data_IF_202682975820
#
_entry.id   IF_202682975820
#
_cell.length_a   1.000
_cell.length_b   1.000
_cell.length_c   1.000
_cell.angle_alpha   90.00
_cell.angle_beta   90.00
_cell.angle_gamma   90.00
#
_symmetry.space_group_name_H-M   'P 1'
#
loop_
_entity.id
_entity.type
_entity.pdbx_description
1 polymer ?
#
# COMPACT_ATOMS: atom_id res chain seq x y z
N UNK A 1 10.60 -27.04 31.11
CA UNK A 1 10.30 -28.13 29.83
C UNK A 1 10.03 -27.91 28.82
N UNK A 2 10.46 -28.62 27.70
CA UNK A 2 9.46 -28.06 26.38
C UNK A 2 8.34 -28.70 26.33
N UNK A 3 7.33 -28.02 25.82
CA UNK A 3 5.85 -28.68 25.33
C UNK A 3 5.46 -28.92 24.65
N UNK A 4 5.59 -30.33 24.32
CA UNK A 4 5.58 -30.81 23.28
C UNK A 4 4.51 -31.76 23.05
N UNK A 5 3.67 -31.68 21.51
CA UNK A 5 2.64 -32.07 21.14
C UNK A 5 3.20 -33.52 19.98
N UNK A 6 2.10 -33.92 19.59
CA UNK A 6 1.90 -34.73 18.10
C UNK A 6 0.69 -34.52 17.78
N UNK A 7 1.19 -34.40 15.80
CA UNK A 7 0.66 -34.36 14.86
C UNK A 7 -0.57 -35.44 15.05
N UNK A 8 -1.96 -34.98 14.88
CA UNK A 8 -3.05 -36.25 14.73
C UNK A 8 -3.89 -36.19 13.60
N UNK A 9 -3.63 -35.05 13.15
CA UNK A 9 -4.31 -35.06 11.35
C UNK A 9 -3.63 -33.68 10.62
N UNK A 10 -3.94 -34.17 9.33
CA UNK A 10 -3.27 -33.42 8.49
C UNK A 10 -4.08 -33.42 7.44
N UNK A 11 -4.80 -31.61 7.29
CA UNK A 11 -5.75 -31.28 6.07
C UNK A 11 -5.09 -30.42 5.39
N UNK A 12 -4.57 -30.65 4.39
CA UNK A 12 -3.57 -29.42 3.73
C UNK A 12 -2.93 -28.54 4.34
N UNK A 13 -3.42 -27.36 4.73
CA UNK A 13 -2.37 -26.45 5.31
C UNK A 13 -2.67 -26.07 7.06
N UNK A 14 -4.06 -27.07 6.83
CA UNK A 14 -4.45 -27.42 8.43
C UNK A 14 -3.99 -28.34 9.28
N UNK A 15 -3.25 -28.32 10.34
CA UNK A 15 -2.34 -29.20 10.84
C UNK A 15 -3.38 -29.31 12.65
N UNK A 16 -3.83 -30.48 13.10
CA UNK A 16 -4.25 -31.26 14.40
C UNK A 16 -3.32 -31.67 15.16
N UNK A 17 -2.94 -30.59 16.03
CA UNK A 17 -1.90 -31.43 17.08
C UNK A 17 -2.52 -31.61 18.37
N UNK A 18 -2.18 -33.15 18.74
CA UNK A 18 -2.92 -33.22 20.49
C UNK A 18 -1.34 -32.75 21.60
N UNK A 19 -1.92 -32.23 22.48
CA UNK A 19 -0.86 -32.17 23.46
C UNK A 19 -1.36 -32.69 25.05
N UNK A 20 -0.60 -32.30 26.13
CA UNK A 20 -0.69 -33.61 27.33
C UNK A 20 -1.99 -32.52 28.06
N UNK A 21 -2.40 -33.29 28.42
CA UNK A 21 -3.33 -32.75 29.77
C UNK A 21 -2.92 -31.21 30.38
N UNK A 22 -4.21 -30.09 30.46
CA UNK A 22 -3.38 -29.29 30.61
C UNK A 22 -2.48 -28.22 30.35
N UNK A 23 -1.74 -28.53 29.24
CA UNK A 23 -0.35 -27.69 28.54
C UNK A 23 -0.91 -27.71 27.29
N UNK A 24 -2.03 -26.93 26.87
CA UNK A 24 -2.42 -25.94 25.42
C UNK A 24 -1.64 -24.87 25.23
N UNK A 25 -0.99 -24.81 24.14
CA UNK A 25 -0.34 -23.82 23.39
C UNK A 25 -1.83 -22.68 23.43
N UNK A 26 -1.20 -20.86 23.82
CA UNK A 26 -2.57 -20.30 23.34
C UNK A 26 -2.96 -20.29 21.92
N UNK A 27 -3.91 -19.27 21.57
CA UNK A 27 -4.63 -19.15 20.39
C UNK A 27 -3.22 -18.07 20.06
N UNK A 28 -2.86 -17.85 19.11
CA UNK A 28 -1.41 -17.35 17.89
C UNK A 28 -0.89 -17.68 18.36
N UNK A 29 -0.30 -18.93 19.22
CA UNK A 29 1.02 -19.20 19.73
C UNK A 29 1.41 -19.99 18.14
N UNK A 30 2.71 -19.87 18.54
CA UNK A 30 3.57 -20.50 17.46
C UNK A 30 4.17 -21.50 18.04
N UNK A 31 4.31 -22.94 17.12
CA UNK A 31 4.38 -23.73 17.06
C UNK A 31 5.40 -24.73 15.91
N UNK A 32 6.60 -25.13 16.37
CA UNK A 32 7.09 -25.89 14.76
C UNK A 32 7.13 -27.65 14.98
N UNK A 33 7.63 -27.81 13.79
CA UNK A 33 7.76 -29.38 13.36
C UNK A 33 8.95 -29.81 12.68
N UNK A 34 9.80 -30.22 12.97
CA UNK A 34 11.34 -30.53 12.41
C UNK A 34 10.26 -32.17 10.62
N UNK A 35 10.26 -31.37 9.71
CA UNK A 35 10.20 -32.12 8.41
C UNK A 35 11.71 -32.04 7.61
N UNK A 36 12.07 -33.29 7.13
CA UNK A 36 13.17 -33.51 6.11
C UNK A 36 14.46 -32.84 6.53
N UNK A 37 14.64 -32.48 8.17
CA UNK A 37 15.33 -31.36 8.41
C UNK A 37 15.23 -29.86 8.58
N UNK A 38 14.05 -29.35 8.20
CA UNK A 38 13.63 -28.33 8.09
C UNK A 38 12.81 -27.70 8.85
N UNK A 39 12.38 -26.96 9.40
CA UNK A 39 11.85 -26.53 10.81
C UNK A 39 10.81 -25.42 9.94
N UNK A 40 9.54 -26.36 10.27
CA UNK A 40 8.15 -25.62 9.64
C UNK A 40 7.38 -25.22 10.95
N UNK A 41 7.09 -23.78 10.64
CA UNK A 41 6.06 -22.94 11.31
C UNK A 41 4.65 -23.62 11.28
N UNK A 42 4.06 -23.60 12.26
CA UNK A 42 2.83 -23.00 12.27
C UNK A 42 2.29 -22.52 13.28
N UNK A 43 0.92 -22.09 13.09
CA UNK A 43 0.22 -21.21 14.44
C UNK A 43 -1.36 -22.06 14.87
N UNK A 44 -1.24 -21.55 15.96
CA UNK A 44 -2.65 -22.17 17.04
C UNK A 44 -3.56 -21.18 16.00
N UNK A 45 -4.92 -21.54 15.43
CA UNK A 45 -5.63 -20.92 15.20
C UNK A 45 -7.07 -21.19 16.13
N UNK A 46 -7.15 -22.26 16.49
CA UNK A 46 -8.34 -22.68 17.86
C UNK A 46 -7.87 -23.54 18.93
N UNK A 47 -8.78 -23.92 19.49
CA UNK A 47 -8.75 -25.34 20.64
C UNK A 47 -10.06 -26.07 20.20
N UNK A 48 -9.74 -27.08 19.59
CA UNK A 48 -11.05 -28.51 19.50
C UNK A 48 -11.35 -29.24 19.94
N UNK A 49 -11.04 -29.15 21.35
CA UNK A 49 -11.27 -30.17 22.27
C UNK A 49 -10.06 -31.63 22.88
N UNK A 50 -10.35 -32.11 23.82
CA UNK A 50 -9.58 -33.10 23.42
C UNK A 50 -8.54 -32.90 23.74
N UNK A 51 -7.47 -32.35 24.19
CA UNK A 51 -6.25 -31.74 24.69
C UNK A 51 -6.10 -31.39 22.81
N UNK A 52 -6.60 -30.48 22.05
CA UNK A 52 -6.35 -30.94 20.80
C UNK A 52 -6.16 -29.39 20.41
N UNK A 53 -5.21 -29.00 19.77
CA UNK A 53 -5.44 -27.70 18.77
C UNK A 53 -5.19 -27.63 17.35
N UNK A 54 -5.91 -26.94 16.97
CA UNK A 54 -6.09 -26.58 15.77
C UNK A 54 -5.18 -25.36 14.87
N UNK A 55 -4.05 -25.75 14.13
CA UNK A 55 -2.71 -24.78 13.24
C UNK A 55 -3.16 -24.78 12.06
N UNK A 56 -3.07 -23.68 11.70
CA UNK A 56 -2.01 -23.37 10.51
C UNK A 56 -1.09 -23.36 9.90
N UNK A 57 -0.26 -23.60 8.73
CA UNK A 57 1.05 -24.14 8.75
C UNK A 57 1.42 -22.72 7.81
N UNK A 58 2.57 -22.33 8.08
CA UNK A 58 3.16 -21.23 7.66
C UNK A 58 4.33 -21.79 6.27
N UNK A 59 4.42 -22.82 6.47
CA UNK A 59 5.09 -23.67 5.48
C UNK A 59 4.41 -24.88 5.04
N UNK A 60 5.24 -25.19 3.58
CA UNK A 60 4.35 -26.12 3.05
C UNK A 60 4.26 -27.88 4.19
N UNK A 61 3.00 -28.20 3.72
CA UNK A 61 2.23 -29.38 4.59
C UNK A 61 2.94 -30.96 4.53
N UNK A 62 3.62 -30.55 3.16
CA UNK A 62 4.03 -31.85 2.36
C UNK A 62 5.21 -32.52 3.04
N UNK A 63 4.84 -34.41 3.49
CA UNK A 63 5.90 -34.59 4.41
C UNK A 63 5.52 -34.99 5.53
N UNK A 64 4.87 -33.93 6.12
CA UNK A 64 3.90 -34.13 7.46
C UNK A 64 3.46 -35.56 7.39
N UNK A 65 3.10 -35.98 8.70
CA UNK A 65 2.87 -37.28 9.08
C UNK A 65 2.11 -37.39 10.76
N UNK A 66 1.08 -38.32 10.51
CA UNK A 66 0.60 -38.79 12.10
C UNK A 66 1.85 -38.92 13.41
N UNK A 67 1.45 -38.49 14.50
CA UNK A 67 2.68 -38.99 15.08
C UNK A 67 4.40 -38.13 15.45
N UNK A 68 3.73 -37.34 14.28
CA UNK A 68 5.22 -36.46 14.55
C UNK A 68 5.63 -35.53 15.24
N UNK A 69 6.58 -35.12 16.15
CA UNK A 69 6.59 -34.22 17.13
C UNK A 69 6.54 -32.80 16.69
N UNK A 70 5.63 -31.75 17.62
CA UNK A 70 5.59 -30.73 17.38
C UNK A 70 5.79 -30.08 18.74
N UNK A 71 6.39 -29.00 18.76
CA UNK A 71 7.12 -28.02 19.65
C UNK A 71 6.77 -26.66 19.76
N UNK A 72 5.97 -26.62 20.96
CA UNK A 72 5.24 -25.12 21.44
C UNK A 72 6.33 -24.38 21.34
N UNK A 73 6.16 -22.78 21.14
CA UNK A 73 7.70 -22.42 21.71
C UNK A 73 6.76 -21.33 22.67
N UNK A 74 5.97 -21.60 23.04
CA UNK A 74 5.48 -20.70 24.41
C UNK A 74 5.04 -18.97 24.14
N UNK A 75 4.94 -18.30 22.92
CA UNK A 75 5.10 -17.36 22.42
C UNK A 75 3.91 -17.11 20.89
N UNK A 76 3.68 -16.49 20.39
CA UNK A 76 3.14 -16.06 18.97
C UNK A 76 4.50 -15.80 18.01
N UNK A 77 4.76 -15.69 16.80
CA UNK A 77 5.70 -15.59 16.09
C UNK A 77 6.32 -14.10 16.25
N UNK A 78 7.12 -14.59 16.31
CA UNK A 78 8.19 -13.16 16.84
C UNK A 78 9.29 -12.45 15.57
N UNK A 79 9.52 -11.49 14.91
CA UNK A 79 10.03 -10.89 14.06
C UNK A 79 10.68 -9.75 14.31
N UNK A 80 12.10 -9.68 13.91
CA UNK A 80 13.34 -8.91 13.95
C UNK A 80 12.59 -7.38 13.73
N UNK A 81 12.81 -6.25 14.36
CA UNK A 81 12.47 -4.89 14.46
C UNK A 81 13.81 -4.13 14.44
N UNK A 82 13.83 -2.91 13.79
CA UNK A 82 14.71 -2.41 13.86
C UNK A 82 15.25 -1.31 12.96
N UNK A 83 16.61 -0.74 12.89
CA UNK A 83 17.12 -0.10 11.78
C UNK A 83 17.84 -1.45 11.58
N UNK A 84 18.70 -2.35 11.80
CA UNK A 84 19.01 -3.60 10.97
C UNK A 84 18.11 -4.01 10.27
N UNK A 85 16.82 -3.84 10.20
CA UNK A 85 16.05 -4.50 9.30
C UNK A 85 16.15 -3.82 7.79
N UNK A 86 16.32 -2.38 7.61
CA UNK A 86 16.77 -1.63 6.89
C UNK A 86 17.30 -2.06 5.58
N UNK A 87 16.96 -1.44 4.20
CA UNK A 87 17.60 -2.21 2.93
C UNK A 87 17.75 -4.18 3.35
N UNK A 88 17.08 -4.46 4.05
CA UNK A 88 16.85 -6.17 4.05
C UNK A 88 15.39 -6.96 3.14
N UNK A 89 15.77 -8.27 3.15
CA UNK A 89 14.76 -8.43 2.63
C UNK A 89 14.09 -9.63 3.31
N UNK A 90 12.82 -9.72 3.67
CA UNK A 90 12.63 -11.08 5.00
C UNK A 90 11.19 -11.79 4.38
N UNK A 91 11.15 -12.98 5.00
CA UNK A 91 10.00 -14.03 4.58
C UNK A 91 8.88 -13.31 5.72
N UNK A 92 8.25 -13.98 6.19
CA UNK A 92 6.84 -13.89 6.80
C UNK A 92 7.34 -14.15 8.34
N UNK A 93 8.41 -15.08 8.73
CA UNK A 93 8.97 -15.12 10.34
C UNK A 93 9.72 -14.22 10.40
N UNK A 94 10.44 -13.35 9.48
CA UNK A 94 11.27 -12.62 9.81
C UNK A 94 12.61 -12.90 9.43
N UNK A 95 12.96 -13.94 8.98
CA UNK A 95 14.06 -14.43 8.57
C UNK A 95 14.38 -13.84 7.26
N UNK A 96 15.80 -13.22 7.21
CA UNK A 96 16.30 -12.91 5.76
C UNK A 96 16.23 -13.63 4.69
N UNK A 97 16.15 -13.37 3.54
CA UNK A 97 15.99 -14.06 2.07
C UNK A 97 17.08 -13.54 1.26
N UNK A 98 17.99 -12.72 1.97
CA UNK A 98 18.48 -11.75 0.77
C UNK A 98 20.17 -12.06 0.54
N UNK A 99 20.61 -13.62 1.08
CA UNK A 99 21.76 -13.60 1.83
C UNK A 99 23.04 -12.78 2.28
N UNK A 100 22.33 -12.11 3.23
CA UNK A 100 22.88 -11.26 4.30
C UNK A 100 22.57 -12.34 5.87
N UNK A 101 23.55 -11.33 6.62
CA UNK A 101 23.17 -12.41 7.90
C UNK A 101 22.13 -11.64 8.78
N UNK A 102 21.90 -12.93 9.21
CA UNK A 102 20.85 -13.10 10.23
C UNK A 102 20.67 -12.17 11.22
N UNK A 103 19.44 -11.61 11.51
CA UNK A 103 19.17 -10.93 12.82
C UNK A 103 18.65 -11.38 14.41
N UNK A 104 18.75 -12.59 14.36
CA UNK A 104 18.86 -13.36 15.32
C UNK A 104 18.92 -12.85 16.88
N UNK A 105 20.30 -11.80 17.10
CA UNK A 105 20.86 -11.51 18.12
C UNK A 105 19.92 -9.98 18.35
N UNK A 106 19.03 -10.02 17.55
CA UNK A 106 18.21 -8.31 17.16
C UNK A 106 16.59 -8.35 18.45
N UNK A 107 16.52 -7.42 19.03
CA UNK A 107 15.06 -6.56 19.49
C UNK A 107 14.05 -7.54 18.29
N UNK A 108 13.12 -8.47 18.91
CA UNK A 108 12.07 -8.92 18.35
C UNK A 108 11.05 -8.73 18.83
N UNK A 109 9.53 -8.81 17.72
CA UNK A 109 8.07 -8.54 18.11
C UNK A 109 7.40 -9.15 17.64
N UNK A 110 6.46 -9.39 18.93
CA UNK A 110 5.07 -10.16 18.49
C UNK A 110 4.55 -9.59 17.33
N UNK A 111 4.20 -10.49 16.20
CA UNK A 111 3.32 -10.11 14.90
C UNK A 111 2.12 -9.55 15.54
N UNK A 112 1.14 -10.62 16.69
CA UNK A 112 -0.13 -10.30 16.81
C UNK A 112 -0.03 -9.15 18.10
N UNK A 113 0.01 -7.55 17.88
CA UNK A 113 -0.19 -6.52 18.65
C UNK A 113 -1.42 -6.05 18.53
N UNK A 114 -1.92 -5.31 19.66
CA UNK A 114 -3.01 -4.24 20.17
C UNK A 114 -3.04 -3.62 18.89
N UNK A 115 -3.93 -3.00 18.51
CA UNK A 115 -3.97 -1.78 17.72
C UNK A 115 -3.67 -0.42 19.36
N UNK A 116 -3.38 1.11 18.75
CA UNK A 116 -3.08 1.74 19.86
C UNK A 116 -4.30 2.05 20.66
N UNK A 117 -4.25 2.45 21.50
CA UNK A 117 -5.41 2.81 22.62
C UNK A 117 -5.52 4.38 22.09
N UNK A 118 -7.19 4.51 22.11
CA UNK A 118 -7.60 5.88 22.02
C UNK A 118 -7.02 6.80 23.00
N UNK A 119 -6.01 6.80 24.07
CA UNK A 119 -5.79 7.97 24.77
C UNK A 119 -4.14 8.07 23.99
N UNK A 120 -3.55 7.02 23.26
CA UNK A 120 -2.31 7.07 21.92
C UNK A 120 -2.41 7.39 20.73
N UNK A 121 -3.61 7.57 20.46
CA UNK A 121 -3.99 8.04 19.35
C UNK A 121 -4.13 9.64 19.06
N UNK A 122 -3.77 10.27 17.82
CA UNK A 122 -3.38 11.83 17.28
C UNK A 122 -5.13 12.06 17.16
N UNK A 123 -5.67 13.02 17.63
CA UNK A 123 -6.47 13.94 17.12
C UNK A 123 -6.27 14.61 16.39
N UNK A 124 -4.98 15.21 15.72
CA UNK A 124 -4.89 16.14 14.43
C UNK A 124 -4.51 15.53 13.26
N UNK A 125 -5.61 15.72 12.72
CA UNK A 125 -5.49 15.10 10.95
C UNK A 125 -4.52 16.17 10.33
N UNK A 126 -3.32 15.76 9.86
CA UNK A 126 -2.22 16.79 9.12
C UNK A 126 -2.41 15.88 7.63
N UNK A 127 -2.25 16.85 6.67
CA UNK A 127 -1.63 16.03 5.60
C UNK A 127 -0.19 15.86 4.91
N UNK A 128 -0.37 14.95 5.02
CA UNK A 128 1.23 13.80 4.17
C UNK A 128 1.90 14.31 2.66
N UNK A 129 2.47 14.99 2.77
CA UNK A 129 2.81 15.89 1.86
C UNK A 129 4.03 15.04 0.68
N UNK A 130 3.48 14.64 -0.47
CA UNK A 130 3.89 13.18 -1.19
C UNK A 130 4.78 13.76 -2.22
N UNK A 131 4.56 15.45 -2.76
CA UNK A 131 5.84 16.03 -3.74
C UNK A 131 5.06 15.52 -5.07
N UNK A 132 3.94 14.93 -5.43
CA UNK A 132 3.06 14.92 -6.36
C UNK A 132 2.44 15.29 -7.01
N UNK A 133 1.93 16.11 -7.52
CA UNK A 133 1.11 17.28 -7.78
C UNK A 133 -0.60 16.78 -7.79
N UNK A 134 -0.42 15.75 -8.68
CA UNK A 134 -2.01 15.22 -8.62
C UNK A 134 -2.71 14.56 -7.24
N UNK A 135 -1.86 13.83 -6.48
CA UNK A 135 -1.84 13.38 -5.45
C UNK A 135 -2.20 14.41 -3.97
N UNK A 136 -1.78 15.32 -4.04
CA UNK A 136 -1.01 16.70 -3.32
C UNK A 136 -2.47 17.27 -3.54
N UNK A 137 -2.36 18.04 -4.37
CA UNK A 137 -4.30 18.61 -4.80
C UNK A 137 -5.57 18.48 -4.56
N UNK A 138 -5.68 16.83 -5.57
CA UNK A 138 -6.58 16.86 -5.72
C UNK A 138 -7.28 15.15 -4.40
N UNK A 139 -6.27 14.32 -4.35
CA UNK A 139 -6.26 12.95 -3.38
C UNK A 139 -5.64 13.00 -2.23
N UNK A 140 -5.02 14.22 -1.55
CA UNK A 140 -4.43 14.52 -0.13
C UNK A 140 -3.84 12.80 0.63
N UNK A 141 -3.39 12.63 1.18
CA UNK A 141 -2.91 11.66 1.60
C UNK A 141 -2.61 12.28 3.43
N UNK A 142 -3.25 11.94 4.18
CA UNK A 142 -3.42 11.63 5.65
C UNK A 142 -2.10 11.10 6.59
N UNK A 143 -1.84 11.38 7.30
CA UNK A 143 -0.47 11.20 8.04
C UNK A 143 -1.31 10.01 8.83
N UNK A 144 -1.11 8.92 9.50
CA UNK A 144 -1.35 7.72 9.54
C UNK A 144 -3.11 7.11 9.14
N UNK A 145 -2.98 7.29 7.69
CA UNK A 145 -4.18 7.43 7.06
C UNK A 145 -4.31 6.36 6.60
N UNK A 146 -5.22 5.66 5.75
CA UNK A 146 -5.38 4.20 5.30
C UNK A 146 -5.69 4.58 3.79
N UNK A 147 -4.49 4.65 2.40
CA UNK A 147 -5.08 5.01 0.98
C UNK A 147 -5.04 3.43 0.07
N UNK A 148 -6.37 3.50 -0.14
CA UNK A 148 -6.37 2.59 -1.43
C UNK A 148 -5.40 2.99 -2.64
N UNK A 149 -4.55 1.94 -3.47
CA UNK A 149 -4.41 2.66 -4.82
C UNK A 149 -4.94 1.14 -6.03
N UNK A 150 -5.43 2.00 -6.72
CA UNK A 150 -6.64 0.80 -7.45
C UNK A 150 -5.60 1.25 -9.11
N UNK A 151 -5.61 0.25 -9.46
CA UNK A 151 -5.30 0.29 -10.69
C UNK A 151 -4.79 -1.26 -11.78
N UNK A 152 -5.53 -1.45 -12.90
CA UNK A 152 -5.01 -2.49 -14.15
C UNK A 152 -3.41 -2.75 -13.43
N UNK A 153 -2.72 -3.69 -14.55
CA UNK A 153 -1.40 -3.91 -15.09
C UNK A 153 -1.21 -3.02 -15.89
N UNK A 154 0.23 -2.40 -16.15
CA UNK A 154 0.38 -1.54 -16.55
C UNK A 154 0.61 -0.12 -16.63
N UNK A 155 -0.57 0.45 -15.24
CA UNK A 155 -0.48 1.74 -15.40
C UNK A 155 0.89 2.41 -14.59
N UNK A 156 1.49 1.99 -14.15
CA UNK A 156 2.35 2.47 -13.51
C UNK A 156 2.43 2.43 -11.38
N UNK A 157 1.86 1.89 -11.32
CA UNK A 157 1.58 1.58 -10.33
C UNK A 157 2.71 1.22 -8.76
N UNK A 158 3.77 0.40 -9.76
CA UNK A 158 5.02 0.05 -9.06
C UNK A 158 6.15 1.36 -9.24
N UNK A 159 5.87 2.36 -9.96
CA UNK A 159 6.52 2.94 -10.50
C UNK A 159 6.15 4.16 -9.62
N UNK A 160 4.85 4.37 -9.04
CA UNK A 160 4.45 5.49 -8.00
C UNK A 160 4.87 5.08 -6.52
N UNK A 161 4.52 3.72 -6.50
CA UNK A 161 5.23 3.42 -5.15
C UNK A 161 6.69 3.90 -4.90
N UNK A 162 7.73 3.54 -5.83
CA UNK A 162 8.74 3.86 -5.45
C UNK A 162 9.24 5.23 -5.86
N UNK A 163 8.64 5.96 -6.54
CA UNK A 163 8.65 7.84 -6.08
C UNK A 163 8.03 7.67 -4.65
N UNK A 164 6.99 7.24 -4.09
CA UNK A 164 6.62 7.59 -2.83
C UNK A 164 7.64 7.18 -2.53
N UNK A 165 8.35 6.38 -2.24
CA UNK A 165 9.50 5.84 -0.92
C UNK A 165 10.51 6.79 -1.22
N UNK A 166 10.51 7.60 -2.11
CA UNK A 166 12.14 8.11 -2.38
C UNK A 166 11.49 9.44 -1.89
N UNK A 167 10.49 9.59 -1.92
CA UNK A 167 10.36 11.21 -1.84
C UNK A 167 10.38 10.89 -0.34
N UNK A 168 9.65 10.34 0.70
CA UNK A 168 9.54 10.37 1.76
C UNK A 168 11.18 9.61 2.67
N UNK A 169 12.05 8.94 1.96
CA UNK A 169 13.27 8.60 2.20
C UNK A 169 13.95 10.24 1.96
N UNK A 170 14.01 10.67 0.84
CA UNK A 170 15.14 12.02 0.46
C UNK A 170 14.24 13.50 1.32
N UNK A 171 12.73 13.60 1.35
CA UNK A 171 12.64 14.90 1.19
C UNK A 171 12.01 14.88 3.23
N UNK A 172 11.43 14.02 3.44
CA UNK A 172 11.48 13.89 5.21
C UNK A 172 12.67 12.99 5.88
N UNK A 173 13.84 12.59 5.47
CA UNK A 173 14.19 11.54 6.33
C UNK A 173 13.62 9.84 6.81
N UNK A 174 12.41 9.97 6.38
CA UNK A 174 11.13 8.92 6.88
C UNK A 174 11.91 7.70 6.37
N UNK A 175 11.49 6.42 6.69
CA UNK A 175 11.69 5.09 6.60
C UNK A 175 9.91 4.29 6.04
N UNK A 176 10.32 3.74 5.30
CA UNK A 176 9.33 2.48 4.51
C UNK A 176 9.36 1.30 4.71
N UNK A 177 8.43 0.62 4.99
CA UNK A 177 8.18 -1.11 4.83
C UNK A 177 7.14 -1.53 3.61
N UNK A 178 7.40 -1.99 2.66
CA UNK A 178 7.12 -3.06 1.71
C UNK A 178 6.72 -4.45 1.61
N UNK A 179 5.08 -4.17 2.27
CA UNK A 179 4.71 -5.94 2.16
C UNK A 179 4.34 -6.81 0.75
N UNK A 180 4.86 -7.48 0.37
CA UNK A 180 4.27 -8.09 -0.83
C UNK A 180 3.63 -9.35 -0.60
N UNK A 181 2.31 -9.25 -0.57
CA UNK A 181 1.43 -10.29 -0.23
C UNK A 181 0.88 -11.25 -1.65
N UNK A 182 0.85 -12.25 -1.75
CA UNK A 182 0.45 -12.83 -2.86
C UNK A 182 1.07 -12.75 -4.14
N UNK A 183 2.10 -11.80 -3.93
CA UNK A 183 2.33 -11.18 -5.33
C UNK A 183 2.97 -11.82 -6.18
N UNK A 184 3.77 -12.47 -7.25
CA UNK A 184 4.51 -12.78 -8.20
C UNK A 184 5.79 -12.93 -7.72
N UNK A 185 6.87 -13.92 -7.39
CA UNK A 185 8.00 -14.02 -6.91
C UNK A 185 9.15 -12.92 -7.65
N UNK A 186 8.69 -13.03 -9.03
CA UNK A 186 9.33 -12.11 -10.46
C UNK A 186 9.11 -11.05 -10.22
N UNK A 187 7.96 -10.50 -9.95
CA UNK A 187 7.70 -8.82 -9.33
C UNK A 187 8.40 -8.43 -8.36
N UNK A 188 8.67 -9.18 -7.41
CA UNK A 188 9.04 -9.05 -5.90
C UNK A 188 10.33 -8.85 -6.38
N UNK A 189 11.32 -9.57 -6.80
CA UNK A 189 12.76 -9.70 -7.49
C UNK A 189 13.03 -8.50 -8.15
N UNK A 190 12.22 -8.16 -9.31
CA UNK A 190 12.65 -6.55 -10.04
C UNK A 190 12.24 -5.51 -9.39
N UNK A 191 11.13 -5.22 -8.16
CA UNK A 191 11.28 -4.70 -7.24
C UNK A 191 12.69 -4.16 -6.18
N UNK A 192 12.80 -5.30 -5.88
CA UNK A 192 14.04 -5.49 -5.07
C UNK A 192 15.11 -4.61 -5.73
N UNK A 193 15.34 -5.14 -6.90
CA UNK A 193 16.32 -4.80 -7.50
C UNK A 193 16.27 -3.32 -7.94
N UNK A 194 15.13 -3.10 -8.45
CA UNK A 194 14.63 -1.53 -8.90
C UNK A 194 15.20 -0.50 -7.77
N UNK A 195 14.54 -1.03 -6.27
CA UNK A 195 15.04 0.37 -5.33
C UNK A 195 16.50 0.29 -5.08
N UNK A 196 17.11 -1.27 -5.24
CA UNK A 196 18.95 -1.37 -5.07
C UNK A 196 19.10 -0.29 -5.73
N UNK A 197 18.78 0.07 -7.58
CA UNK A 197 19.50 0.55 -8.37
C UNK A 197 19.09 2.13 -8.02
N UNK A 198 17.80 2.21 -7.70
CA UNK A 198 17.39 3.79 -7.31
C UNK A 198 17.83 4.73 -6.53
N UNK A 199 18.73 3.72 -5.45
CA UNK A 199 19.16 3.62 -4.03
C UNK A 199 18.07 4.32 -2.89
N UNK A 200 17.06 3.85 -3.02
CA UNK A 200 16.10 3.89 -2.48
C UNK A 200 15.87 2.70 -1.07
N UNK A 201 16.44 1.58 -1.49
CA UNK A 201 16.43 0.48 -0.71
C UNK A 201 16.65 0.35 1.05
N UNK A 202 18.36 1.70 0.99
CA UNK A 202 18.38 1.79 2.64
C UNK A 202 17.70 2.14 3.40
N UNK A 203 16.98 2.76 3.06
CA UNK A 203 15.69 3.36 3.78
C UNK A 203 14.36 2.89 3.97
N UNK A 204 14.13 1.44 3.66
CA UNK A 204 13.44 0.62 2.87
C UNK A 204 13.33 -0.57 3.59
N UNK A 205 12.73 -1.45 4.33
CA UNK A 205 12.42 -3.01 4.16
C UNK A 205 11.50 -3.54 3.57
N UNK A 206 11.85 -4.93 3.33
CA UNK A 206 10.68 -5.90 2.11
C UNK A 206 10.74 -7.06 2.95
N UNK A 207 9.50 -6.85 3.55
CA UNK A 207 8.43 -8.29 3.22
C UNK A 207 7.81 -9.33 2.32
N UNK A 208 8.10 -10.46 2.31
CA UNK A 208 7.44 -11.00 0.65
C UNK A 208 6.54 -12.52 1.49
N UNK A 209 5.27 -12.65 1.10
CA UNK A 209 4.77 -13.76 1.23
C UNK A 209 4.07 -13.59 0.00
N UNK A 210 4.78 -14.83 -0.80
CA UNK A 210 4.40 -15.22 -2.75
C UNK A 210 3.49 -15.81 -3.03
N UNK A 211 3.28 -15.92 -3.97
CA UNK A 211 1.88 -16.42 -4.55
C UNK A 211 2.29 -17.94 -4.08
N UNK A 212 3.20 -18.64 -4.45
CA UNK A 212 3.37 -20.24 -4.13
C UNK A 212 3.94 -20.45 -2.85
N UNK A 213 3.45 -19.17 -1.97
CA UNK A 213 3.82 -19.88 -0.38
C UNK A 213 2.44 -20.07 0.16
N UNK A 214 2.06 -21.01 1.27
CA UNK A 214 0.49 -21.36 2.25
C UNK A 214 -0.11 -20.17 2.49
N UNK A 215 -0.83 -20.79 2.48
CA UNK A 215 -1.90 -19.72 2.97
C UNK A 215 -1.61 -18.92 4.51
N UNK A 216 -1.27 -19.65 5.00
CA UNK A 216 -1.36 -19.45 6.51
C UNK A 216 0.02 -18.07 6.75
N UNK A 217 1.14 -17.97 5.46
CA UNK A 217 2.20 -17.45 5.10
C UNK A 217 1.66 -15.95 4.63
N UNK A 218 0.64 -15.85 3.53
CA UNK A 218 0.13 -15.20 3.26
C UNK A 218 -1.00 -14.29 3.99
N UNK A 219 -1.37 -15.08 5.03
CA UNK A 219 -2.06 -14.11 5.99
C UNK A 219 -1.93 -13.42 7.14
N UNK A 220 -0.38 -13.20 7.44
CA UNK A 220 0.55 -13.17 8.39
C UNK A 220 1.39 -12.06 7.47
N UNK A 221 2.28 -12.35 6.34
CA UNK A 221 2.76 -11.49 5.82
C UNK A 221 2.82 -9.72 6.17
N UNK A 222 1.63 -9.47 6.22
CA UNK A 222 1.13 -7.95 6.14
C UNK A 222 1.19 -7.48 7.40
N UNK A 223 0.99 -8.37 8.74
CA UNK A 223 1.24 -7.91 10.01
C UNK A 223 2.94 -8.46 10.32
N UNK A 224 3.76 -9.07 9.43
CA UNK A 224 5.09 -8.66 9.78
C UNK A 224 5.81 -7.29 9.49
N UNK A 225 5.27 -7.01 8.35
CA UNK A 225 5.66 -5.87 7.99
C UNK A 225 5.12 -4.29 8.48
N UNK A 226 3.80 -4.43 9.18
CA UNK A 226 3.46 -3.63 10.06
C UNK A 226 3.94 -3.42 11.27
N UNK A 227 3.99 -4.93 12.09
CA UNK A 227 5.23 -4.97 13.38
C UNK A 227 6.00 -4.15 13.08
N UNK A 228 7.03 -4.20 12.02
CA UNK A 228 7.90 -3.44 11.67
C UNK A 228 8.04 -1.33 11.99
N UNK A 229 6.98 -1.56 10.90
CA UNK A 229 6.77 -0.42 10.65
C UNK A 229 6.20 0.50 12.22
N UNK A 230 5.37 -0.57 12.68
CA UNK A 230 5.38 -0.25 14.42
C UNK A 230 6.02 0.47 15.57
N UNK A 231 7.57 -0.37 15.25
CA UNK A 231 8.66 -0.16 15.78
C UNK A 231 9.42 1.28 15.76
N UNK A 232 9.43 1.56 14.49
CA UNK A 232 9.76 3.00 14.15
C UNK A 232 9.16 4.11 14.55
N UNK A 233 6.86 3.46 14.78
CA UNK A 233 6.44 4.63 15.04
C UNK A 233 6.70 5.10 16.38
N UNK A 234 6.35 3.81 17.41
CA UNK A 234 6.32 4.00 18.88
C UNK A 234 7.73 4.05 19.40
N UNK A 235 9.00 3.80 18.88
CA UNK A 235 10.39 3.85 19.66
C UNK A 235 10.92 4.70 18.93
N UNK A 236 11.20 4.72 17.23
CA UNK A 236 11.90 5.64 17.00
C UNK A 236 11.03 7.11 16.81
N UNK A 237 9.61 7.18 17.13
CA UNK A 237 8.85 8.25 17.01
C UNK A 237 8.81 9.02 15.36
N UNK A 238 8.85 8.00 14.68
CA UNK A 238 8.66 9.13 13.34
C UNK A 238 7.59 8.00 12.30
N UNK A 239 7.21 8.89 11.36
CA UNK A 239 6.51 8.48 10.46
C UNK A 239 6.95 7.79 9.48
N UNK A 240 6.55 6.67 9.07
CA UNK A 240 6.26 5.63 8.20
C UNK A 240 5.13 5.13 7.60
N UNK A 241 5.56 5.01 6.35
CA UNK A 241 5.15 4.31 5.28
C UNK A 241 5.09 2.75 5.14
N UNK A 242 3.73 2.55 5.03
CA UNK A 242 3.36 0.97 5.34
C UNK A 242 3.54 0.72 3.70
N UNK A 243 3.59 -0.19 2.48
CA UNK A 243 3.20 -1.10 1.85
C UNK A 243 2.39 -1.83 1.56
N UNK A 244 1.18 -2.24 0.99
CA UNK A 244 0.67 -3.43 1.17
C UNK A 244 0.37 -3.85 -0.18
N UNK A 245 1.00 -4.64 -1.13
CA UNK A 245 0.93 -5.42 -2.33
C UNK A 245 0.67 -7.17 -2.15
N UNK A 246 -0.78 -7.00 -1.93
CA UNK A 246 -1.94 -6.70 -2.57
C UNK A 246 -3.10 -7.34 -1.07
N UNK A 247 -3.68 -6.02 -0.85
CA UNK A 247 -4.83 -6.62 0.60
C UNK A 247 -6.04 -7.58 0.16
N UNK A 248 -6.19 -7.18 -1.27
CA UNK A 248 -6.80 -8.66 -1.31
C UNK A 248 -6.61 -10.08 -1.32
N UNK A 249 -5.10 -10.36 -1.30
CA UNK A 249 -4.44 -11.51 -1.35
C UNK A 249 -4.15 -11.82 0.33
N UNK A 250 -4.56 -10.72 1.11
CA UNK A 250 -4.28 -11.13 2.64
C UNK A 250 -5.82 -11.76 2.73
N UNK A 251 -7.23 -11.35 2.20
CA UNK A 251 -8.35 -11.69 2.63
C UNK A 251 -8.44 -12.80 1.78
N UNK A 252 -7.91 -13.00 0.91
CA UNK A 252 -8.07 -14.48 0.10
C UNK A 252 -7.30 -15.74 0.45
N UNK A 253 -6.03 -15.51 1.16
CA UNK A 253 -5.77 -16.46 2.03
C UNK A 253 -6.51 -16.86 3.28
N UNK A 254 -7.30 -15.96 3.49
CA UNK A 254 -8.10 -16.49 5.07
C UNK A 254 -9.23 -16.78 4.24
N UNK A 255 -9.64 -16.85 2.90
CA UNK A 255 -10.90 -17.86 2.73
C UNK A 255 -10.55 -19.40 2.45
N UNK A 256 -9.35 -19.08 1.66
CA UNK A 256 -8.73 -20.63 1.49
C UNK A 256 -8.30 -21.11 2.30
N UNK A 257 -8.17 -21.08 4.25
CA UNK A 257 -8.29 -22.12 4.89
C UNK A 257 -9.70 -21.97 5.63
N UNK A 258 -10.61 -20.79 5.74
CA UNK A 258 -12.00 -21.18 6.62
C UNK A 258 -12.71 -22.40 6.40
N UNK A 259 -12.88 -22.89 5.65
CA UNK A 259 -13.31 -24.25 5.37
C UNK A 259 -12.64 -25.19 6.06
N UNK A 260 -11.58 -25.43 6.04
CA UNK A 260 -10.65 -26.09 6.40
C UNK A 260 -10.52 -26.08 8.18
N UNK A 261 -11.17 -24.75 8.74
CA UNK A 261 -11.07 -24.87 10.48
C UNK A 261 -12.33 -25.09 10.52
N UNK A 262 -13.14 -25.43 9.75
CA UNK A 262 -14.70 -25.76 10.35
C UNK A 262 -15.66 -24.77 10.52
N UNK A 263 -15.68 -23.64 9.62
CA UNK A 263 -16.11 -22.41 9.37
C UNK A 263 -17.08 -22.62 8.40
N UNK A 264 -18.74 -21.99 8.39
CA UNK A 264 -19.65 -22.02 7.16
C UNK A 264 -19.05 -20.98 6.26
N UNK A 265 -19.22 -20.98 5.40
CA UNK A 265 -18.43 -19.57 4.26
C UNK A 265 -19.90 -18.62 4.50
N UNK A 266 -19.71 -17.50 4.14
CA UNK A 266 -20.29 -16.60 3.96
C UNK A 266 -20.44 -16.04 2.55
N UNK A 267 -21.19 -15.37 2.15
CA UNK A 267 -21.58 -14.02 0.55
C UNK A 267 -19.91 -14.20 -0.03
N UNK A 268 -20.62 -14.74 -1.08
CA UNK A 268 -19.40 -15.61 -2.18
C UNK A 268 -17.96 -15.94 -1.61
N UNK A 269 -18.39 -17.01 -1.12
CA UNK A 269 -17.60 -17.79 -0.09
C UNK A 269 -16.55 -17.43 0.69
N UNK A 270 -16.33 -16.21 1.13
CA UNK A 270 -15.40 -15.91 2.11
C UNK A 270 -15.62 -15.79 3.09
N UNK A 271 -14.75 -15.77 3.85
CA UNK A 271 -14.91 -15.98 5.58
C UNK A 271 -15.92 -15.41 6.19
N UNK A 272 -16.27 -16.19 7.46
CA UNK A 272 -17.15 -15.24 8.39
C UNK A 272 -16.63 -14.18 9.00
N UNK A 273 -15.42 -14.04 9.49
CA UNK A 273 -14.21 -13.53 9.78
C UNK A 273 -14.14 -11.99 9.11
N UNK A 274 -14.06 -12.08 7.93
CA UNK A 274 -13.96 -11.08 7.07
C UNK A 274 -13.85 -9.70 7.35
N UNK A 275 -14.44 -9.10 8.07
CA UNK A 275 -14.55 -7.69 8.85
C UNK A 275 -13.27 -7.74 9.88
N UNK A 276 -13.33 -8.77 10.73
CA UNK A 276 -12.97 -9.12 11.66
C UNK A 276 -11.14 -9.22 11.51
N UNK A 277 -11.06 -9.67 10.76
CA UNK A 277 -9.56 -9.95 9.79
C UNK A 277 -8.91 -8.92 9.67
N UNK A 278 -9.70 -8.03 8.59
CA UNK A 278 -9.66 -7.39 7.83
C UNK A 278 -9.39 -6.19 9.29
N UNK A 279 -10.00 -5.51 9.63
CA UNK A 279 -10.99 -4.59 10.98
C UNK A 279 -9.34 -4.67 12.11
N UNK A 280 -8.41 -5.93 12.28
CA UNK A 280 -7.44 -6.18 13.45
C UNK A 280 -6.08 -5.53 12.97
N UNK A 281 -6.28 -5.81 11.12
CA UNK A 281 -5.04 -5.26 10.68
C UNK A 281 -5.07 -3.47 10.72
N UNK A 282 -6.09 -3.14 9.87
CA UNK A 282 -6.59 -1.69 9.66
C UNK A 282 -6.61 -1.09 11.10
N UNK A 283 -7.22 -1.48 12.09
CA UNK A 283 -6.92 -0.55 13.56
C UNK A 283 -5.60 -0.32 14.01
N UNK A 284 -4.44 -1.20 13.78
CA UNK A 284 -3.13 -0.84 13.96
C UNK A 284 -2.55 0.21 13.50
N UNK A 285 -3.12 0.04 12.31
CA UNK A 285 -2.91 2.18 11.33
C UNK A 285 -3.10 2.90 11.59
N UNK A 286 -2.28 3.60 12.50
CA UNK A 286 -2.99 4.71 12.65
C UNK A 286 -1.53 5.89 13.56
N UNK A 287 -2.01 7.49 13.17
CA UNK A 287 -1.21 8.15 13.91
C UNK A 287 -1.27 7.79 15.29
N UNK A 288 -0.21 8.29 16.35
CA UNK A 288 -0.28 8.48 17.61
C UNK A 288 0.72 9.37 18.23
N UNK A 289 0.84 9.68 19.36
CA UNK A 289 1.12 11.21 19.97
C UNK A 289 2.85 10.92 19.48
N UNK A 290 3.12 9.82 19.17
CA UNK A 290 4.79 9.41 18.74
C UNK A 290 5.34 9.54 17.63
N UNK A 291 4.46 9.23 16.85
CA UNK A 291 4.72 9.19 15.19
C UNK A 291 3.57 8.42 14.15
N UNK A 292 3.58 8.27 12.96
CA UNK A 292 2.44 7.82 12.08
C UNK A 292 2.88 6.81 11.72
N UNK A 293 2.21 5.14 11.29
CA UNK A 293 2.37 5.14 10.10
C UNK A 293 1.24 4.56 9.33
N UNK A 294 1.13 5.36 8.13
CA UNK A 294 0.52 5.90 6.79
C UNK A 294 0.50 4.85 6.04
N UNK A 295 -0.16 4.08 5.61
CA UNK A 295 -0.52 2.29 4.46
C UNK A 295 -1.07 3.11 3.04
N UNK A 296 0.11 2.63 2.06
CA UNK A 296 -0.69 2.27 0.73
C UNK A 296 -0.80 0.89 0.29
N UNK A 297 -2.15 0.77 0.25
CA UNK A 297 -2.73 -0.77 -0.25
C UNK A 297 -2.89 -0.54 -1.57
N UNK A 298 -2.27 -1.49 -2.12
CA UNK A 298 -2.83 -1.91 -3.80
C UNK A 298 -4.11 -2.77 -3.62
N UNK A 299 -5.06 -2.51 -3.99
CA UNK A 299 -6.71 -3.21 -4.11
C UNK A 299 -6.93 -3.64 -5.09
N UNK A 300 -6.89 -5.27 -5.43
CA UNK A 300 -7.53 -5.76 -6.50
C UNK A 300 -9.34 -5.91 -6.58
N UNK A 301 -9.63 -5.76 -7.55
CA UNK A 301 -11.08 -5.66 -7.56
C UNK A 301 -12.11 -6.78 -8.56
N UNK A 302 -12.31 -7.75 -7.87
CA UNK A 302 -12.22 -9.18 -8.82
C UNK A 302 -13.89 -8.42 -9.82
N UNK A 303 -13.11 -8.69 -10.94
CA UNK A 303 -14.36 -8.59 -12.28
C UNK A 303 -14.51 -7.27 -12.17
N UNK A 304 -13.92 -6.03 -11.78
CA UNK A 304 -14.53 -4.78 -11.30
C UNK A 304 -15.48 -4.57 -11.08
N UNK A 305 -15.92 -5.25 -9.95
CA UNK A 305 -17.58 -5.39 -8.76
C UNK A 305 -16.88 -4.94 -7.31
N UNK A 306 -16.97 -3.68 -7.44
CA UNK A 306 -16.69 -2.71 -6.09
C UNK A 306 -17.76 -3.29 -5.12
N UNK A 307 -18.80 -4.00 -5.12
CA UNK A 307 -19.62 -4.69 -4.18
C UNK A 307 -19.36 -6.25 -4.02
N UNK A 308 -17.95 -6.91 -4.08
CA UNK A 308 -17.35 -7.94 -3.88
C UNK A 308 -17.24 -7.79 -2.46
N UNK A 309 -17.56 -8.51 -1.34
CA UNK A 309 -17.28 -8.60 -0.12
C UNK A 309 -15.51 -8.11 0.52
N UNK A 310 -14.94 -8.14 -0.31
CA UNK A 310 -13.29 -7.71 -0.33
C UNK A 310 -13.51 -6.75 -0.07
N UNK A 311 -13.11 -6.04 -1.88
CA UNK A 311 -12.45 -4.65 -1.96
C UNK A 311 -14.08 -3.77 -1.09
N UNK A 312 -15.33 -3.94 -0.91
CA UNK A 312 -16.07 -3.42 0.25
C UNK A 312 -15.76 -3.29 1.19
N UNK A 313 -14.93 -4.54 2.50
CA UNK A 313 -14.91 -4.31 3.53
C UNK A 313 -13.76 -3.68 3.47
N UNK A 314 -12.54 -3.64 2.46
CA UNK A 314 -11.02 -2.50 2.88
C UNK A 314 -11.49 -1.27 2.62
N UNK A 315 -12.53 -0.98 1.48
CA UNK A 315 -13.41 0.26 1.02
C UNK A 315 -13.20 1.34 2.79
N UNK A 316 -14.29 0.25 3.52
CA UNK A 316 -15.33 0.83 4.66
C UNK A 316 -13.48 1.98 5.81
N UNK A 317 -11.76 1.23 5.34
CA UNK A 317 -11.53 1.55 6.33
C UNK A 317 -10.14 2.60 5.58
N UNK A 318 -11.17 2.78 4.48
CA UNK A 318 -9.93 4.05 3.41
C UNK A 318 -10.17 5.45 3.96
N UNK A 319 -9.23 6.17 3.90
CA UNK A 319 -9.31 7.61 4.26
C UNK A 319 -9.00 8.58 2.63
N UNK A 320 -8.49 7.63 1.93
CA UNK A 320 -8.37 7.85 0.37
C UNK A 320 -8.02 6.98 -0.83
N UNK A 321 -8.63 7.42 -2.01
CA UNK A 321 -8.47 6.01 -2.77
C UNK A 321 -7.56 7.20 -3.86
N UNK A 322 -6.19 6.28 -4.59
CA UNK A 322 -5.59 6.83 -5.80
C UNK A 322 -6.03 5.58 -7.40
N UNK A 323 -6.70 6.47 -7.68
CA UNK A 323 -6.98 5.51 -9.03
C UNK A 323 -6.18 5.85 -9.85
N UNK A 324 -5.47 4.64 -10.49
CA UNK A 324 -4.50 4.72 -11.84
C UNK A 324 -5.66 4.48 -13.12
N UNK A 325 -5.06 4.58 -14.08
CA UNK A 325 -6.22 4.67 -15.45
C UNK A 325 -5.21 4.77 -16.53
N UNK A 326 -5.33 3.12 -17.52
CA UNK A 326 -5.10 3.28 -18.55
C UNK A 326 -5.55 4.36 -19.72
N UNK A 327 -6.40 4.84 -19.33
CA UNK A 327 -7.20 6.41 -20.43
C UNK A 327 -6.05 7.48 -20.26
N UNK A 328 -5.67 7.26 -19.20
CA UNK A 328 -4.57 8.62 -18.56
C UNK A 328 -3.45 7.67 -19.58
N UNK A 329 -2.54 6.31 -19.72
CA UNK A 329 -1.60 5.76 -19.80
C UNK A 329 -1.55 6.01 -21.04
N UNK A 330 -2.89 6.20 -22.44
CA UNK A 330 -3.03 6.37 -23.38
C UNK A 330 -2.52 7.50 -23.79
N UNK A 331 -2.62 8.22 -23.22
CA UNK A 331 -2.72 9.93 -23.75
C UNK A 331 -0.89 10.36 -22.87
N UNK A 332 -0.26 9.36 -22.33
CA UNK A 332 1.19 9.37 -22.15
C UNK A 332 0.98 10.66 -20.85
N UNK A 333 0.46 10.45 -20.30
CA UNK A 333 0.43 11.44 -18.69
C UNK A 333 0.98 10.52 -17.62
N UNK A 334 1.85 10.79 -16.94
CA UNK A 334 2.72 9.70 -15.78
C UNK A 334 2.60 10.82 -14.77
N UNK A 335 2.35 10.66 -13.67
CA UNK A 335 1.78 9.55 -12.92
C UNK A 335 0.05 9.72 -13.43
N UNK A 336 -0.39 8.64 -14.05
CA UNK A 336 -1.27 8.08 -14.33
C UNK A 336 -2.75 8.22 -13.61
N UNK A 337 -2.66 9.06 -12.60
CA UNK A 337 -3.83 9.12 -11.60
C UNK A 337 -4.99 10.02 -12.21
N UNK A 338 -6.24 9.03 -12.28
CA UNK A 338 -7.35 9.95 -12.46
C UNK A 338 -8.02 11.04 -11.91
N UNK A 339 -8.01 11.82 -12.26
CA UNK A 339 -8.28 13.13 -11.10
C UNK A 339 -9.72 13.82 -10.57
N UNK A 340 -10.83 12.81 -11.47
CA UNK A 340 -12.00 12.81 -11.21
C UNK A 340 -12.46 11.32 -10.39
N UNK A 341 -11.47 10.06 -10.48
CA UNK A 341 -11.93 8.86 -9.89
C UNK A 341 -11.18 8.71 -8.61
N UNK A 342 -10.18 9.51 -8.34
CA UNK A 342 -9.40 9.66 -6.97
C UNK A 342 -9.94 10.85 -5.80
N UNK A 343 -10.13 10.40 -4.63
CA UNK A 343 -10.39 10.89 -3.28
C UNK A 343 -9.71 10.73 -2.73
N UNK A 344 -10.51 11.81 -2.01
CA UNK A 344 -9.65 12.13 -0.44
C UNK A 344 -10.75 12.91 0.68
N UNK A 345 -10.66 12.05 2.08
CA UNK A 345 -11.58 12.89 3.18
C UNK A 345 -10.83 13.79 3.57
N UNK A 346 -9.84 13.96 3.72
CA UNK A 346 -9.16 14.82 4.23
C UNK A 346 -9.20 16.45 3.12
N UNK A 347 -9.31 16.23 2.23
CA UNK A 347 -9.65 17.57 1.39
C UNK A 347 -10.71 18.45 1.70
N UNK A 348 -10.78 19.18 2.29
CA UNK A 348 -11.70 19.98 3.36
C UNK A 348 -10.87 20.95 3.71
N UNK A 349 -11.36 22.39 3.48
CA UNK A 349 -11.18 23.33 3.83
C UNK A 349 -10.30 23.76 5.26
N UNK A 350 -10.86 23.37 6.40
CA UNK A 350 -10.63 22.95 7.77
C UNK A 350 -8.77 22.10 7.83
N UNK A 351 -8.67 21.33 7.09
CA UNK A 351 -7.75 20.62 6.84
C UNK A 351 -6.87 21.18 6.01
N UNK A 352 -6.62 21.63 4.79
CA UNK A 352 -6.10 21.33 3.68
C UNK A 352 -5.98 22.71 3.78
N UNK A 353 -6.94 23.95 3.89
CA UNK A 353 -6.37 24.98 3.88
C UNK A 353 -7.85 25.58 2.85
N UNK A 354 -7.92 27.07 3.13
CA UNK A 354 -9.02 27.88 1.67
C UNK A 354 -8.70 27.73 0.46
N UNK A 355 -7.37 27.95 0.45
CA UNK A 355 -6.63 28.37 -1.26
C UNK A 355 -6.47 26.65 -2.01
N UNK A 356 -6.29 26.15 -1.16
CA UNK A 356 -5.92 24.75 -1.40
C UNK A 356 -7.09 23.73 -1.81
N UNK A 357 -8.06 24.08 -1.07
CA UNK A 357 -9.93 23.84 -1.46
C UNK A 357 -10.18 24.24 -2.57
N UNK A 358 -10.31 24.96 -2.64
CA UNK A 358 -10.86 26.10 -3.80
C UNK A 358 -9.98 26.09 -5.17
N UNK A 359 -9.24 26.24 -5.02
CA UNK A 359 -8.48 25.59 -6.60
C UNK A 359 -8.21 23.99 -6.29
N UNK A 360 -8.40 23.02 -5.61
CA UNK A 360 -8.73 21.74 -6.01
C UNK A 360 -10.20 21.37 -6.60
N UNK A 361 -11.31 22.54 -6.18
CA UNK A 361 -12.35 22.02 -6.57
C UNK A 361 -12.78 22.94 -8.03
N UNK A 362 -12.34 23.81 -8.16
CA UNK A 362 -12.03 24.73 -9.38
C UNK A 362 -11.71 23.62 -10.76
N UNK A 363 -10.49 23.04 -10.17
CA UNK A 363 -9.57 21.80 -11.28
C UNK A 363 -10.64 20.64 -11.45
N UNK A 364 -11.50 20.17 -10.76
CA UNK A 364 -12.31 18.97 -10.81
C UNK A 364 -13.35 19.41 -11.68
N UNK A 365 -14.02 20.81 -11.12
CA UNK A 365 -15.08 21.06 -12.41
C UNK A 365 -15.01 21.95 -13.37
N UNK A 366 -13.55 22.15 -13.85
CA UNK A 366 -12.73 22.23 -15.39
C UNK A 366 -12.87 20.74 -16.10
N UNK A 367 -12.47 20.25 -15.18
CA UNK A 367 -11.75 18.83 -15.72
C UNK A 367 -13.18 17.82 -15.89
N UNK A 368 -14.51 18.07 -14.91
CA UNK A 368 -15.54 17.30 -15.37
C UNK A 368 -16.56 17.70 -16.34
N UNK A 369 -16.09 19.39 -16.56
CA UNK A 369 -17.04 19.90 -17.31
C UNK A 369 -16.51 19.54 -18.79
N UNK A 370 -14.51 19.49 -18.87
CA UNK A 370 -14.08 19.02 -20.12
C UNK A 370 -14.04 17.64 -20.91
N UNK A 371 -14.90 16.48 -19.39
CA UNK A 371 -14.95 15.78 -19.87
C UNK A 371 -16.46 15.82 -20.67
N UNK A 372 -17.67 16.52 -20.47
CA UNK A 372 -18.80 16.36 -20.67
C UNK A 372 -18.48 16.88 -21.95
N UNK A 373 -17.66 18.40 -22.13
CA UNK A 373 -17.45 18.15 -23.80
C UNK A 373 -17.05 17.59 -24.45
N UNK A 374 -16.16 16.48 -24.32
CA UNK A 374 -15.38 16.12 -25.37
C UNK A 374 -16.53 14.91 -26.40
N UNK A 375 -17.76 14.71 -26.15
CA UNK A 375 -18.57 13.89 -26.49
C UNK A 375 -18.99 14.90 -27.66
N UNK A 376 -19.70 15.81 -27.35
CA UNK A 376 -20.20 17.29 -28.83
C UNK A 376 -18.64 17.38 -29.22
N UNK A 377 -17.39 17.65 -28.83
CA UNK A 377 -16.28 17.95 -29.46
C UNK A 377 -15.91 16.76 -30.62
N UNK A 378 -16.28 15.10 -30.48
CA UNK A 378 -15.36 14.31 -31.28
C UNK A 378 -16.98 14.72 -31.93
N UNK A 379 -18.64 14.98 -32.19
CA UNK A 379 -19.19 14.96 -32.73
C UNK A 379 -19.24 16.14 -33.51
N UNK A 380 -18.92 17.16 -33.17
CA UNK A 380 -19.50 18.32 -33.95
C UNK A 380 -18.41 19.47 -34.27
N UNK A 381 -17.07 18.94 -33.72
CA UNK A 381 -15.68 19.64 -33.60
C UNK A 381 -15.84 20.54 -32.61
N UNK A 382 -14.65 21.37 -32.24
CA UNK A 382 -14.44 22.58 -31.70
C UNK A 382 -15.05 23.86 -32.18
N UNK A 383 -15.09 24.16 -33.07
CA UNK A 383 -15.64 25.08 -33.82
C UNK A 383 -17.50 25.76 -33.55
N UNK A 384 -18.18 24.63 -33.39
CA UNK A 384 -19.49 24.17 -32.48
C UNK A 384 -19.59 24.76 -31.33
N UNK A 385 -18.37 25.12 -30.31
CA UNK A 385 -18.40 25.26 -28.89
C UNK A 385 -18.36 26.71 -29.15
N UNK A 386 -19.18 27.08 -27.69
CA UNK A 386 -19.37 28.59 -27.21
C UNK A 386 -17.58 29.29 -26.88
N UNK A 387 -17.51 30.40 -27.08
CA UNK A 387 -16.40 31.01 -26.49
C UNK A 387 -15.52 30.40 -25.06
N UNK A 388 -17.24 30.69 -24.24
CA UNK A 388 -16.54 30.20 -23.11
C UNK A 388 -16.18 28.74 -22.87
N UNK A 389 -17.07 28.11 -23.51
CA UNK A 389 -16.47 26.13 -23.45
C UNK A 389 -14.68 25.95 -24.11
N UNK A 390 -14.74 26.65 -25.18
CA UNK A 390 -13.37 26.90 -26.21
C UNK A 390 -12.24 26.99 -25.16
N UNK A 391 -12.40 28.08 -23.86
CA UNK A 391 -11.90 28.83 -23.12
C UNK A 391 -11.70 27.59 -21.93
N UNK A 392 -12.71 26.78 -21.58
CA UNK A 392 -12.80 25.86 -20.55
C UNK A 392 -11.96 24.79 -20.98
N UNK A 393 -11.95 24.48 -22.60
CA UNK A 393 -11.27 23.23 -23.21
C UNK A 393 -9.90 23.54 -23.28
N UNK A 394 -9.34 24.93 -23.42
CA UNK A 394 -8.02 24.90 -23.82
C UNK A 394 -7.08 25.04 -22.13
N UNK A 395 -8.16 25.74 -20.83
CA UNK A 395 -7.61 25.50 -19.59
C UNK A 395 -7.34 23.80 -19.37
N UNK A 396 -8.58 23.30 -19.58
CA UNK A 396 -8.63 21.83 -18.84
C UNK A 396 -7.37 21.19 -19.44
N UNK A 397 -6.75 21.76 -20.98
CA UNK A 397 -5.74 20.21 -21.38
C UNK A 397 -4.51 20.90 -20.55
N UNK A 398 -4.69 22.23 -20.43
CA UNK A 398 -3.10 22.95 -19.90
C UNK A 398 -3.15 21.90 -18.35
N UNK A 399 -4.19 21.86 -18.03
CA UNK A 399 -4.43 20.93 -16.12
C UNK A 399 -3.97 20.12 -16.33
N UNK A 400 -4.58 19.28 -17.05
CA UNK A 400 -4.34 17.97 -17.24
C UNK A 400 -2.77 17.49 -18.21
N UNK A 401 -2.17 18.34 -18.39
CA UNK A 401 -0.96 18.15 -19.09
C UNK A 401 0.38 18.47 -17.97
N UNK A 402 -0.35 19.59 -16.59
CA UNK A 402 0.54 20.09 -16.18
C UNK A 402 0.05 18.90 -14.38
N UNK A 403 -1.00 18.40 -14.57
CA UNK A 403 -0.63 17.16 -13.96
C UNK A 403 0.64 15.76 -14.05
N UNK A 404 0.87 16.21 -15.14
CA UNK A 404 2.12 14.99 -15.17
C UNK A 404 3.07 15.57 -14.73
N UNK A 405 4.11 15.01 -14.04
CA UNK A 405 5.21 15.42 -13.72
C UNK A 405 6.33 14.35 -13.85
N UNK A 406 7.58 14.38 -13.94
CA UNK A 406 8.88 13.79 -14.04
C UNK A 406 9.35 13.26 -12.89
N UNK A 407 8.88 11.78 -12.46
CA UNK A 407 9.88 11.02 -11.60
C UNK A 407 11.49 10.94 -10.84
N UNK A 408 11.54 10.74 -9.99
CA UNK A 408 12.85 10.82 -9.97
C UNK A 408 13.46 9.48 -10.14
N UNK A 409 12.64 8.47 -9.73
CA UNK A 409 13.16 6.75 -10.35
C UNK A 409 12.71 6.51 -11.73
N UNK A 410 12.50 7.24 -12.16
CA UNK A 410 12.03 7.25 -14.00
C UNK A 410 12.98 7.68 -14.33
N UNK A 411 13.84 8.43 -14.00
CA UNK A 411 15.00 9.40 -14.55
C UNK A 411 15.26 8.69 -15.95
N UNK A 412 16.13 7.34 -15.41
CA UNK A 412 16.94 6.65 -16.29
C UNK A 412 16.09 6.46 -17.75
N UNK A 413 15.05 6.23 -17.39
CA UNK A 413 14.23 6.17 -18.62
C UNK A 413 13.58 7.08 -19.38
N UNK A 414 13.09 7.99 -19.03
CA UNK A 414 12.74 9.38 -19.74
C UNK A 414 14.34 10.33 -19.72
N UNK A 415 15.18 10.12 -19.29
CA UNK A 415 16.10 11.05 -19.63
C UNK A 415 15.49 12.34 -18.90
N UNK A 416 14.78 12.68 -18.12
CA UNK A 416 14.15 13.90 -18.09
C UNK A 416 14.79 14.06 -16.30
N UNK A 417 15.13 14.66 -15.59
CA UNK A 417 15.46 14.99 -14.15
C UNK A 417 13.81 14.84 -13.15
N UNK A 418 13.85 14.37 -12.28
CA UNK A 418 12.78 13.98 -11.45
C UNK A 418 12.44 15.66 -10.45
N UNK A 419 11.22 15.66 -10.18
CA UNK A 419 10.70 16.83 -9.76
C UNK A 419 10.18 16.46 -8.47
N UNK A 420 10.88 17.26 -7.05
CA UNK A 420 9.33 16.89 -5.90
C UNK A 420 9.11 18.19 -6.15
N UNK A 421 7.50 18.34 -5.82
CA UNK A 421 6.37 19.80 -6.33
C UNK A 421 6.18 20.13 -4.79
N UNK A 422 6.73 21.14 -4.06
CA UNK A 422 5.99 21.45 -3.10
C UNK A 422 4.25 21.79 -3.21
N UNK A 423 3.29 22.00 -1.91
CA UNK A 423 1.69 22.02 -2.54
C UNK A 423 1.85 23.10 -2.36
N UNK A 424 2.18 23.96 -1.95
CA UNK A 424 2.44 25.69 -2.37
C UNK A 424 2.69 25.89 -3.70
N UNK A 425 3.80 25.25 -3.92
CA UNK A 425 3.88 25.41 -5.68
C UNK A 425 2.67 25.07 -6.72
N UNK A 426 2.10 23.45 -5.75
CA UNK A 426 1.42 23.40 -6.30
C UNK A 426 -0.06 23.76 -6.90
N UNK A 427 -0.45 23.98 -5.79
CA UNK A 427 -1.23 25.24 -5.46
C UNK A 427 -1.46 26.49 -6.38
N UNK A 428 -0.28 27.12 -5.82
CA UNK A 428 0.10 28.54 -7.04
C UNK A 428 -0.19 28.15 -8.47
N UNK A 429 0.27 27.32 -8.70
CA UNK A 429 0.63 26.44 -10.55
C UNK A 429 -0.52 27.03 -10.68
N UNK A 430 -1.56 25.50 -10.34
CA UNK A 430 -3.36 25.34 -11.05
C UNK A 430 -3.98 26.92 -10.61
N UNK A 431 -3.52 27.58 -9.43
CA UNK A 431 -4.27 28.62 -9.78
C UNK A 431 -4.01 30.02 -10.53
N UNK A 432 -2.89 29.35 -11.13
CA UNK A 432 -2.50 30.83 -12.27
C UNK A 432 -3.22 30.40 -13.59
N UNK A 433 -3.46 28.87 -13.57
CA UNK A 433 -3.76 28.43 -14.84
C UNK A 433 -5.45 28.95 -14.99
N UNK A 434 -6.30 28.69 -13.74
CA UNK A 434 -7.43 28.74 -13.38
C UNK A 434 -7.66 30.28 -13.80
N UNK A 435 -6.68 31.13 -13.39
CA UNK A 435 -7.17 32.41 -13.45
C UNK A 435 -6.66 33.50 -14.59
N UNK A 436 -6.16 32.42 -15.92
CA UNK A 436 -5.63 32.72 -16.64
C UNK A 436 -4.63 33.86 -17.25
N UNK A 437 -3.58 33.57 -15.87
CA UNK A 437 -2.09 33.94 -16.23
C UNK A 437 -1.19 33.39 -17.05
N UNK A 438 -1.56 31.89 -17.53
CA UNK A 438 -1.17 31.36 -18.57
C UNK A 438 -1.88 30.98 -19.42
N UNK A 439 -3.36 31.93 -19.68
CA UNK A 439 -3.64 31.10 -21.07
C UNK A 439 -2.70 31.81 -22.56
N UNK A 440 -1.18 32.68 -22.59
CA UNK A 440 -0.81 32.54 -23.48
C UNK A 440 0.07 31.84 -23.93
N UNK A 441 0.07 31.19 -22.45
CA UNK A 441 1.65 29.80 -23.11
C UNK A 441 0.87 28.58 -23.78
N UNK A 442 2.19 27.71 -24.58
CA UNK A 442 1.08 26.78 -25.15
C UNK A 442 1.27 25.63 -24.45
N UNK A 443 -0.03 25.09 -24.82
CA UNK A 443 -0.58 23.66 -24.15
C UNK A 443 1.14 22.55 -24.00
N UNK A 444 1.79 22.45 -24.79
CA UNK A 444 2.71 21.24 -25.19
C UNK A 444 4.09 21.50 -23.80
N UNK A 445 3.93 23.04 -23.35
CA UNK A 445 5.12 23.60 -22.41
C UNK A 445 4.54 23.29 -20.77
N UNK A 446 3.13 22.54 -20.57
CA UNK A 446 2.78 22.35 -19.21
C UNK A 446 2.65 20.54 -19.15
N UNK A 447 3.72 20.04 -20.19
CA UNK A 447 3.78 18.57 -19.71
C UNK A 447 5.09 18.21 -19.50
N UNK A 448 5.08 17.50 -18.47
CA UNK A 448 6.13 16.55 -17.73
C UNK A 448 7.05 17.47 -17.12
N UNK A 449 6.13 18.50 -16.32
CA UNK A 449 7.20 19.68 -15.71
C UNK A 449 7.00 18.82 -13.90
N UNK A 450 7.74 20.25 -13.36
CA UNK A 450 7.78 20.21 -11.65
C UNK A 450 6.36 21.61 -11.30
N UNK A 451 7.05 22.64 -11.58
CA UNK A 451 6.31 24.29 -11.18
C UNK A 451 6.11 24.52 -12.05
N UNK A 452 5.75 25.73 -12.01
CA UNK A 452 4.79 26.65 -13.08
C UNK A 452 6.22 27.63 -13.90
N UNK A 453 7.12 27.56 -13.20
CA UNK A 453 7.95 28.38 -13.43
C UNK A 453 9.30 27.55 -14.42
N UNK A 454 8.54 26.27 -14.39
CA UNK A 454 9.39 24.95 -15.67
C UNK A 454 8.91 24.90 -16.57
N UNK A 455 7.66 25.77 -16.37
CA UNK A 455 6.19 25.49 -17.99
C UNK A 455 6.76 26.85 -18.62
N UNK A 456 7.10 28.40 -17.80
CA UNK A 456 7.49 29.46 -18.51
C UNK A 456 9.03 29.09 -19.09
N UNK A 457 9.87 28.81 -18.47
CA UNK A 457 11.06 28.11 -18.82
C UNK A 457 10.95 27.28 -20.25
N UNK A 458 10.38 26.26 -20.38
CA UNK A 458 10.13 25.04 -20.97
C UNK A 458 9.04 26.07 -22.45
N UNK A 459 8.27 26.62 -22.20
CA UNK A 459 7.55 27.87 -23.21
C UNK A 459 8.49 28.64 -23.84
N UNK A 460 9.74 29.25 -23.26
CA UNK A 460 10.67 30.04 -23.84
C UNK A 460 11.50 29.39 -24.62
N UNK A 461 11.99 28.05 -24.27
CA UNK A 461 12.69 27.62 -25.24
C UNK A 461 11.82 26.82 -26.32
N UNK A 462 10.63 26.59 -25.95
CA UNK A 462 9.87 26.08 -27.46
C UNK A 462 10.13 27.17 -28.63
N UNK A 463 9.90 28.70 -27.96
CA UNK A 463 9.53 29.90 -29.07
C UNK A 463 11.09 30.35 -29.26
N UNK A 464 12.31 29.38 -28.99
CA UNK A 464 13.37 29.80 -29.25
C UNK A 464 13.81 28.95 -30.48
N UNK A 465 13.46 27.48 -30.21
CA UNK A 465 13.39 26.52 -32.07
C UNK A 465 12.46 26.77 -32.85
#
# INVERSE_FOLDING_TARGET
MENIGKIVQVSGPVVDVEFEDNNLPSIKDALYVINNGKKCVMEVSQHIGHNTVRCIMLAASEGLCRDMKVVATGAGIQVPVGEKTLGRLFNVLGDTIDDGEKLDNETHWCIHREPPTFEDQSPVVEMLETGIKVIDLLAPYAKGGKIGLFGGAGVGKTVLIQELIHNIATERGGYSIFTGVGERSREGNDLWTEMKESGVLDKTALVFGQMNEPPGARMRVAETGLTMAEYFRDVKKQDVLLFIDNIFRFVQAGSEVSALLGRMPSAVGYQPTLANDVGELQERIASTKNGSVTSVQAVYVPADDLTDPAPATTFAHLDATTVLSRKIVEQGIYPAVDPLESSSRILEADVVGEEHYTVARRVQEILQKYRELQDIIAILGMEELSDEDKLTVYRARKIQRFLSQPFFVAENFTGTPGRFVPVSETVAGFKAILDGEMDDYPEGAFFNVGNIDDVKKKAAEMQAK
#
